data_IF_199616010777
#
_entry.id   IF_199616010777
#
_cell.length_a   1.000
_cell.length_b   1.000
_cell.length_c   1.000
_cell.angle_alpha   90.00
_cell.angle_beta   90.00
_cell.angle_gamma   90.00
#
_symmetry.space_group_name_H-M   'P 1'
#
loop_
_entity.id
_entity.type
_entity.pdbx_description
1 polymer ?
#
# COMPACT_ATOMS: atom_id res chain seq x y z
N UNK A 1 40.33 -18.82 -72.40
CA UNK A 1 40.55 -20.22 -72.24
C UNK A 1 39.88 -20.62 -70.90
N UNK A 2 39.38 -21.26 -70.85
CA UNK A 2 38.68 -22.07 -69.82
C UNK A 2 38.62 -21.69 -68.31
N UNK A 3 37.75 -21.61 -67.16
CA UNK A 3 37.04 -21.89 -67.07
C UNK A 3 36.85 -23.44 -66.54
N UNK A 4 37.39 -23.87 -65.37
CA UNK A 4 36.78 -24.90 -64.75
C UNK A 4 37.28 -25.05 -63.10
N UNK A 5 36.87 -25.34 -62.41
CA UNK A 5 36.99 -25.78 -60.78
C UNK A 5 36.46 -24.84 -59.70
N UNK A 6 35.20 -24.79 -59.41
CA UNK A 6 34.24 -24.89 -58.68
C UNK A 6 33.76 -26.50 -58.80
N UNK A 7 34.55 -26.80 -57.31
CA UNK A 7 33.58 -28.43 -56.77
C UNK A 7 33.94 -28.77 -55.70
N UNK A 8 33.73 -28.51 -54.52
CA UNK A 8 33.08 -30.01 -53.52
C UNK A 8 34.06 -30.75 -52.24
N UNK A 9 33.92 -31.03 -51.29
CA UNK A 9 34.20 -31.66 -50.43
C UNK A 9 34.68 -30.99 -49.23
N UNK A 10 34.15 -30.20 -48.12
CA UNK A 10 33.18 -31.17 -46.77
C UNK A 10 34.44 -31.75 -46.09
N UNK A 11 34.07 -31.33 -45.20
CA UNK A 11 34.40 -32.09 -43.68
C UNK A 11 34.88 -31.44 -42.33
N UNK A 12 34.16 -31.48 -41.31
CA UNK A 12 34.09 -31.41 -39.68
C UNK A 12 35.92 -31.31 -39.10
N UNK A 13 35.90 -31.02 -38.34
CA UNK A 13 35.23 -30.01 -37.09
C UNK A 13 36.32 -29.44 -36.29
N UNK A 14 35.80 -28.63 -35.39
CA UNK A 14 35.07 -28.45 -33.74
C UNK A 14 35.25 -27.25 -33.78
N UNK A 15 34.18 -27.21 -32.45
CA UNK A 15 33.42 -25.85 -31.40
C UNK A 15 35.03 -25.23 -31.39
N UNK A 16 34.94 -23.55 -30.93
CA UNK A 16 34.77 -23.08 -30.10
C UNK A 16 33.72 -21.82 -29.83
N UNK A 17 33.05 -21.79 -28.94
CA UNK A 17 31.70 -20.45 -28.84
C UNK A 17 32.34 -19.36 -27.68
N UNK A 18 32.04 -18.35 -27.38
CA UNK A 18 32.13 -17.45 -26.10
C UNK A 18 32.10 -15.82 -26.63
N UNK A 19 30.78 -15.47 -27.47
CA UNK A 19 29.96 -14.63 -25.95
C UNK A 19 29.94 -12.91 -25.95
N UNK A 20 29.66 -12.27 -26.74
CA UNK A 20 29.57 -10.87 -27.13
C UNK A 20 27.54 -10.18 -27.13
N UNK A 21 27.10 -10.53 -26.03
CA UNK A 21 26.05 -10.56 -25.94
C UNK A 21 25.30 -9.62 -24.30
N UNK A 22 26.36 -8.84 -24.24
CA UNK A 22 25.94 -8.09 -22.48
C UNK A 22 24.67 -6.78 -22.86
N UNK A 23 23.33 -7.26 -22.52
CA UNK A 23 22.86 -6.72 -21.62
C UNK A 23 22.84 -5.06 -21.15
N UNK A 24 21.41 -4.47 -22.28
CA UNK A 24 20.68 -3.74 -21.75
C UNK A 24 19.54 -4.37 -20.90
N UNK A 25 19.80 -4.42 -19.76
CA UNK A 25 19.08 -4.67 -18.55
C UNK A 25 18.48 -3.39 -18.23
N UNK A 26 17.26 -2.94 -18.53
CA UNK A 26 16.04 -1.97 -18.38
C UNK A 26 15.93 -2.10 -16.68
N UNK A 27 15.95 -1.04 -16.01
CA UNK A 27 16.30 -0.95 -14.99
C UNK A 27 14.23 -0.92 -14.36
N UNK A 28 13.74 -2.18 -14.62
CA UNK A 28 12.43 -2.13 -13.68
C UNK A 28 12.59 -1.28 -12.66
N UNK A 29 11.58 -0.11 -12.74
CA UNK A 29 11.72 0.70 -10.87
C UNK A 29 11.12 -0.70 -10.37
N UNK A 30 10.77 -0.17 -9.00
CA UNK A 30 10.39 -0.35 -8.22
C UNK A 30 8.99 -0.46 -8.34
N UNK A 31 8.39 -2.36 -8.21
CA UNK A 31 6.78 -2.20 -8.56
C UNK A 31 6.47 -1.72 -7.06
N UNK A 32 5.57 -0.83 -7.00
CA UNK A 32 4.67 -0.23 -5.85
C UNK A 32 3.90 -1.64 -5.45
N UNK A 33 4.20 -2.20 -4.65
CA UNK A 33 3.44 -3.03 -3.53
C UNK A 33 2.13 -2.96 -3.54
N UNK A 34 1.47 -4.25 -4.31
CA UNK A 34 0.22 -4.29 -4.23
C UNK A 34 -0.56 -4.38 -2.63
N UNK A 35 -0.62 -3.41 -1.80
CA UNK A 35 -0.65 -3.61 -0.78
C UNK A 35 -1.91 -2.32 0.35
N UNK A 36 -2.89 -2.87 1.03
CA UNK A 36 -3.45 -1.69 1.46
C UNK A 36 -2.71 -0.54 1.67
N UNK A 37 -3.08 0.92 1.12
CA UNK A 37 -2.82 1.99 1.36
C UNK A 37 -3.07 2.18 2.58
N UNK A 38 -1.82 2.68 3.29
CA UNK A 38 -2.07 3.23 4.91
C UNK A 38 -1.28 4.32 5.08
N UNK A 39 -2.08 5.28 5.84
CA UNK A 39 -1.59 6.44 6.13
C UNK A 39 -1.51 6.33 7.45
N UNK A 40 -0.05 6.46 7.74
CA UNK A 40 0.00 6.42 9.07
C UNK A 40 0.67 7.93 9.91
N UNK A 41 -0.19 8.18 11.23
CA UNK A 41 -0.15 9.43 12.28
C UNK A 41 -0.15 8.83 13.27
N UNK A 42 0.61 9.78 13.57
CA UNK A 42 0.60 10.10 15.46
C UNK A 42 -0.32 10.57 16.07
N UNK A 43 -0.73 10.74 17.30
CA UNK A 43 -1.70 10.73 18.06
C UNK A 43 -0.87 11.76 19.32
N UNK A 44 -0.65 13.06 19.49
CA UNK A 44 -0.36 13.69 20.79
C UNK A 44 -0.60 14.39 21.75
N UNK A 45 -2.12 14.82 21.21
CA UNK A 45 -2.97 15.36 22.06
C UNK A 45 -2.52 15.41 23.64
N UNK A 46 -2.57 13.82 23.72
CA UNK A 46 -2.02 13.74 25.47
C UNK A 46 -0.85 13.98 26.22
N UNK A 47 -1.21 14.78 27.49
CA UNK A 47 0.17 16.06 27.61
C UNK A 47 1.36 14.78 28.11
N UNK A 48 1.33 13.63 28.33
CA UNK A 48 2.13 12.25 28.78
C UNK A 48 2.55 12.01 27.61
N UNK A 49 2.24 12.39 26.49
CA UNK A 49 2.35 11.40 25.11
C UNK A 49 3.90 12.21 24.35
N UNK A 50 4.74 11.75 24.05
CA UNK A 50 5.81 12.50 22.88
C UNK A 50 5.32 12.76 21.83
N UNK A 51 5.82 14.74 21.85
CA UNK A 51 5.01 15.57 21.24
C UNK A 51 5.90 15.64 19.70
N UNK A 52 4.67 15.46 18.86
CA UNK A 52 5.28 15.87 17.23
C UNK A 52 6.39 16.58 17.15
N UNK A 53 7.33 16.19 15.97
CA UNK A 53 8.40 16.60 15.88
C UNK A 53 9.54 16.71 16.90
N UNK A 54 9.63 15.92 17.44
CA UNK A 54 10.71 15.09 18.43
C UNK A 54 11.51 14.01 17.57
N UNK A 55 12.99 14.15 17.32
CA UNK A 55 13.28 12.88 16.64
C UNK A 55 13.17 11.69 17.30
N UNK A 56 12.77 11.40 18.10
CA UNK A 56 12.34 9.95 18.35
C UNK A 56 11.10 9.34 17.34
N UNK A 57 10.17 10.67 18.13
CA UNK A 57 8.68 10.14 16.97
C UNK A 57 8.85 10.22 15.84
N UNK A 58 9.75 10.92 15.06
CA UNK A 58 10.19 11.00 13.73
C UNK A 58 10.79 9.60 13.10
N UNK A 59 11.96 9.06 13.65
CA UNK A 59 12.21 7.56 14.07
C UNK A 59 11.15 6.38 14.21
N UNK A 60 10.15 6.38 15.33
CA UNK A 60 9.33 5.44 15.70
C UNK A 60 8.60 5.55 14.18
N UNK A 61 8.08 6.67 13.95
CA UNK A 61 7.41 6.74 12.58
C UNK A 61 7.88 5.90 11.63
N UNK A 62 9.38 6.47 11.02
CA UNK A 62 10.16 6.01 9.88
C UNK A 62 9.92 4.72 10.09
N UNK A 63 10.62 3.89 11.21
CA UNK A 63 10.34 2.05 11.83
C UNK A 63 9.29 1.53 11.41
N UNK A 64 7.93 2.35 11.66
CA UNK A 64 7.20 1.63 11.37
C UNK A 64 6.66 1.56 9.96
N UNK A 65 6.99 2.58 9.23
CA UNK A 65 6.68 2.94 7.87
C UNK A 65 7.29 1.94 7.21
N UNK A 66 8.62 1.78 7.68
CA UNK A 66 9.76 0.65 7.34
C UNK A 66 9.21 -0.50 7.11
N UNK A 67 8.95 -0.76 8.11
CA UNK A 67 8.40 -2.43 8.67
C UNK A 67 7.35 -2.93 7.83
N UNK A 68 6.53 -1.70 7.61
CA UNK A 68 4.79 -1.84 6.95
C UNK A 68 5.00 -2.10 5.51
N UNK A 69 5.89 -1.11 4.97
CA UNK A 69 6.56 -1.35 3.27
C UNK A 69 7.27 -2.70 3.43
N UNK A 70 7.90 -3.52 4.12
CA UNK A 70 8.55 -4.49 3.95
C UNK A 70 7.53 -5.88 4.05
N UNK A 71 6.64 -5.31 4.53
CA UNK A 71 5.33 -6.46 4.94
C UNK A 71 4.50 -6.29 3.64
N UNK A 72 4.68 -5.17 2.44
CA UNK A 72 3.96 -5.15 1.18
C UNK A 72 2.93 -3.90 1.54
N UNK A 73 2.58 -3.31 2.62
CA UNK A 73 1.80 -2.06 2.20
C UNK A 73 2.30 -0.87 1.59
N UNK A 74 1.47 -0.60 1.23
CA UNK A 74 1.83 1.09 0.76
C UNK A 74 1.19 1.74 1.75
N UNK A 75 2.47 2.55 2.16
CA UNK A 75 2.31 3.45 3.23
C UNK A 75 2.38 4.95 2.73
N UNK A 76 1.85 5.95 3.20
CA UNK A 76 2.14 7.17 2.91
C UNK A 76 2.24 7.69 4.29
N UNK A 77 3.41 8.99 4.01
CA UNK A 77 3.41 9.90 5.15
C UNK A 77 2.66 11.01 4.73
N UNK A 78 2.31 11.25 6.32
CA UNK A 78 1.32 12.14 6.49
C UNK A 78 1.30 13.96 5.85
N UNK A 79 2.98 14.23 5.70
CA UNK A 79 3.68 15.27 5.27
C UNK A 79 3.25 15.43 3.97
N UNK A 80 3.75 14.30 3.03
CA UNK A 80 3.78 14.05 1.64
C UNK A 80 2.03 14.42 0.97
N UNK A 81 0.84 13.95 1.91
CA UNK A 81 -0.24 13.68 1.01
C UNK A 81 -1.23 14.94 1.97
N UNK A 82 -0.40 15.66 3.26
CA UNK A 82 -1.39 17.17 3.46
C UNK A 82 -0.45 18.18 3.31
N UNK A 83 0.29 18.54 3.04
CA UNK A 83 1.41 19.66 3.11
C UNK A 83 0.88 21.00 1.74
N UNK A 84 -0.47 20.50 1.12
CA UNK A 84 -1.56 21.63 0.18
C UNK A 84 -2.03 22.10 1.20
N UNK A 85 -2.59 21.63 2.21
CA UNK A 85 -4.05 21.94 2.39
C UNK A 85 -3.70 21.98 4.22
N UNK A 86 -3.00 21.73 4.97
CA UNK A 86 -2.77 21.99 6.21
C UNK A 86 -1.49 22.21 6.72
N UNK A 87 -1.83 22.73 8.37
CA UNK A 87 -0.72 23.19 8.94
C UNK A 87 -0.28 22.50 9.61
N UNK A 88 0.85 21.84 8.79
CA UNK A 88 2.01 20.66 10.27
C UNK A 88 2.59 20.98 11.29
N UNK A 89 2.84 21.94 11.83
CA UNK A 89 3.38 22.92 12.36
C UNK A 89 2.79 22.67 13.80
N UNK A 90 1.51 22.84 13.62
CA UNK A 90 0.91 22.06 15.01
C UNK A 90 0.85 20.71 15.41
N UNK A 91 1.41 20.68 16.87
CA UNK A 91 1.20 19.94 17.84
C UNK A 91 -0.20 19.67 18.55
N UNK A 92 -0.20 18.83 19.67
CA UNK A 92 -0.77 18.50 20.55
C UNK A 92 -2.41 18.26 20.00
N UNK A 93 -2.81 17.37 18.40
CA UNK A 93 -3.94 16.90 18.05
C UNK A 93 -4.51 16.24 18.26
N UNK A 94 -5.87 16.42 18.41
CA UNK A 94 -6.96 15.48 18.62
C UNK A 94 -6.81 14.03 17.65
N UNK A 95 -7.37 12.61 18.00
CA UNK A 95 -7.83 12.05 17.37
C UNK A 95 -8.53 12.09 15.89
N UNK A 96 -9.76 13.26 16.31
CA UNK A 96 -11.10 13.41 15.62
C UNK A 96 -10.54 14.14 14.41
N UNK A 97 -9.58 15.40 14.78
CA UNK A 97 -9.17 16.22 13.51
C UNK A 97 -7.90 15.37 12.69
N UNK A 98 -6.97 14.30 13.47
CA UNK A 98 -6.21 13.34 12.72
C UNK A 98 -7.25 12.64 11.05
N UNK A 99 -8.17 12.18 11.91
CA UNK A 99 -9.61 11.58 10.85
C UNK A 99 -10.40 12.25 9.95
N UNK A 100 -10.55 13.37 10.62
CA UNK A 100 -10.98 14.29 9.38
C UNK A 100 -10.21 14.78 8.56
N UNK A 101 -8.90 15.09 8.35
CA UNK A 101 -7.44 15.05 7.50
C UNK A 101 -7.41 13.84 6.50
N UNK A 102 -7.25 12.88 7.37
CA UNK A 102 -6.96 11.49 6.30
C UNK A 102 -8.54 11.36 5.17
N UNK A 103 -9.55 11.54 5.62
CA UNK A 103 -10.56 11.64 4.64
C UNK A 103 -10.68 12.82 3.83
N UNK A 104 -9.81 13.78 4.10
CA UNK A 104 -10.15 15.11 3.08
C UNK A 104 -8.39 14.98 1.90
N UNK A 105 -7.58 13.34 2.41
CA UNK A 105 -6.73 13.91 1.24
C UNK A 105 -7.22 12.81 0.21
N UNK A 106 -7.47 13.48 -0.85
CA UNK A 106 -8.05 13.48 -2.76
C UNK A 106 -6.47 12.94 -3.74
N UNK A 107 -5.55 13.14 -2.70
CA UNK A 107 -4.06 13.21 -3.88
C UNK A 107 -3.87 11.63 -4.13
N UNK A 108 -3.93 11.04 -3.26
CA UNK A 108 -4.13 9.42 -2.90
C UNK A 108 -5.35 8.36 -2.90
N UNK A 109 -5.99 7.44 -2.64
CA UNK A 109 -6.87 6.95 -2.56
C UNK A 109 -6.40 5.91 -1.22
N UNK A 110 -6.53 6.64 0.41
CA UNK A 110 -6.08 5.47 1.57
C UNK A 110 -7.20 5.09 1.75
N UNK A 111 -6.54 3.50 2.46
CA UNK A 111 -7.89 2.44 2.61
C UNK A 111 -8.33 2.55 4.10
N UNK A 112 -7.15 2.38 4.97
CA UNK A 112 -6.57 2.64 6.27
C UNK A 112 -6.05 3.99 6.70
N UNK A 113 -6.21 4.33 7.96
CA UNK A 113 -5.61 5.24 8.84
C UNK A 113 -5.27 4.56 10.02
N UNK A 114 -3.95 4.48 10.32
CA UNK A 114 -3.27 4.21 11.78
C UNK A 114 -3.22 5.49 12.07
N UNK A 115 -3.43 5.85 13.99
CA UNK A 115 -3.19 6.80 14.77
C UNK A 115 -2.69 5.91 15.53
N UNK A 116 -1.44 6.48 16.13
CA UNK A 116 -0.79 6.11 17.43
C UNK A 116 -0.05 7.12 18.39
N UNK A 117 -0.54 6.29 19.44
CA UNK A 117 0.17 7.35 20.68
C UNK A 117 1.13 6.30 21.16
N UNK A 118 2.50 7.36 21.09
CA UNK A 118 3.66 7.03 22.27
C UNK A 118 3.84 7.75 23.85
N UNK A 119 3.77 6.75 24.42
CA UNK A 119 3.85 6.82 26.36
C UNK A 119 5.17 6.21 26.79
N UNK A 120 5.71 7.05 27.35
CA UNK A 120 7.06 6.78 27.35
C UNK A 120 7.54 7.38 29.02
N UNK A 121 7.55 6.73 30.46
CA UNK A 121 7.85 7.07 31.75
C UNK A 121 9.17 6.35 31.99
N UNK A 122 9.69 6.82 33.24
CA UNK A 122 10.72 6.88 34.01
C UNK A 122 9.98 6.08 35.54
N UNK A 123 10.81 4.76 35.50
CA UNK A 123 9.76 4.05 36.97
C UNK A 123 11.48 3.66 37.53
N UNK A 124 11.44 4.07 38.81
CA UNK A 124 11.92 3.77 40.00
C UNK A 124 12.66 2.09 40.06
N UNK A 125 13.70 1.43 39.71
CA UNK A 125 13.85 -0.14 40.15
C UNK A 125 14.14 -0.45 41.57
N UNK A 126 14.38 -1.77 41.85
CA UNK A 126 14.46 -2.37 42.78
C UNK A 126 15.63 -1.87 43.63
N UNK A 127 16.31 -1.41 42.51
CA UNK A 127 17.73 -0.93 42.93
C UNK A 127 18.07 0.50 42.87
N UNK A 128 18.71 0.96 44.06
CA UNK A 128 19.12 2.65 44.09
C UNK A 128 20.23 3.01 42.80
N UNK A 129 19.57 4.17 42.10
CA UNK A 129 19.88 5.37 41.38
C UNK A 129 19.88 4.49 40.07
N UNK A 130 19.09 3.05 39.88
CA UNK A 130 18.83 2.37 38.60
C UNK A 130 17.03 2.74 38.39
N UNK A 131 17.07 3.33 37.28
CA UNK A 131 15.63 3.93 36.52
C UNK A 131 15.09 2.93 35.07
N UNK A 132 13.96 2.68 35.42
CA UNK A 132 13.66 1.37 34.63
C UNK A 132 12.51 2.21 33.53
N UNK A 133 12.91 1.72 32.33
CA UNK A 133 11.85 2.63 31.05
C UNK A 133 10.56 1.42 30.90
N UNK A 134 10.02 2.56 31.34
CA UNK A 134 8.50 1.75 30.45
C UNK A 134 7.85 2.60 29.37
N UNK A 135 7.26 1.84 28.51
CA UNK A 135 7.51 2.48 27.05
C UNK A 135 5.85 1.81 26.69
N UNK A 136 4.73 2.33 26.34
CA UNK A 136 3.39 1.69 25.99
C UNK A 136 3.36 2.71 24.37
N UNK A 137 3.67 2.06 23.18
CA UNK A 137 3.18 2.36 22.37
C UNK A 137 1.41 1.56 21.89
N UNK A 138 0.70 2.87 21.72
CA UNK A 138 -0.85 2.51 21.73
C UNK A 138 -1.71 2.77 19.95
N UNK A 139 -2.03 1.94 19.37
CA UNK A 139 -2.44 2.62 17.82
C UNK A 139 -4.23 2.12 17.82
N UNK A 140 -4.78 2.91 16.62
CA UNK A 140 -5.66 2.17 16.32
C UNK A 140 -6.55 2.13 14.94
N UNK A 141 -7.13 1.35 14.16
CA UNK A 141 -6.80 1.67 12.73
C UNK A 141 -8.37 1.51 12.82
N UNK A 142 -8.70 2.83 11.15
CA UNK A 142 -9.83 2.69 10.96
C UNK A 142 -9.65 3.19 9.23
N UNK A 143 -10.93 2.33 8.91
CA UNK A 143 -10.95 2.61 7.45
C UNK A 143 -11.61 3.78 6.57
N UNK A 144 -11.15 4.42 6.16
CA UNK A 144 -11.41 5.65 5.67
C UNK A 144 -12.94 5.51 5.23
N UNK A 145 -13.32 4.33 4.47
CA UNK A 145 -14.15 4.82 3.28
C UNK A 145 -15.85 4.90 4.27
N UNK A 146 -15.64 4.51 5.39
CA UNK A 146 -16.84 4.49 5.96
C UNK A 146 -16.60 4.66 7.88
N UNK A 147 -15.29 4.67 8.10
CA UNK A 147 -14.88 4.92 9.59
C UNK A 147 -14.94 4.25 10.68
N UNK A 148 -15.23 2.93 9.86
CA UNK A 148 -15.11 1.69 10.89
C UNK A 148 -14.02 1.53 11.28
N UNK A 149 -13.96 1.48 12.55
CA UNK A 149 -13.03 0.60 13.29
C UNK A 149 -12.72 -0.69 13.32
N UNK A 150 -11.01 -0.55 12.37
CA UNK A 150 -10.90 -1.94 12.31
C UNK A 150 -10.08 -2.86 13.08
N UNK A 151 -10.23 -1.95 14.35
CA UNK A 151 -9.22 -2.56 15.63
C UNK A 151 -8.27 -1.71 16.12
N UNK A 152 -7.50 -2.10 17.75
CA UNK A 152 -6.68 -1.38 18.05
C UNK A 152 -5.37 -2.31 18.26
N UNK A 153 -4.16 -2.13 18.31
CA UNK A 153 -2.79 -2.51 18.65
C UNK A 153 -2.17 -1.82 19.82
N UNK A 154 -1.77 -2.80 20.59
CA UNK A 154 -0.85 -1.97 22.13
C UNK A 154 0.87 -2.93 22.23
N UNK A 155 1.50 -2.19 21.95
CA UNK A 155 2.90 -3.12 22.50
C UNK A 155 3.39 -2.22 23.69
N UNK A 156 3.50 -2.67 24.69
CA UNK A 156 4.18 -2.57 26.04
C UNK A 156 5.27 -3.25 26.67
N UNK A 157 5.97 -2.34 26.68
CA UNK A 157 7.52 -2.84 27.51
C UNK A 157 7.62 -2.41 29.16
N UNK A 158 7.81 -4.15 30.10
CA UNK A 158 7.93 -3.59 30.79
C UNK A 158 9.00 -3.32 31.50
N UNK A 159 9.59 -2.85 32.92
CA UNK A 159 10.47 -2.49 33.97
C UNK A 159 11.57 -3.97 33.25
N UNK A 160 12.72 -3.83 32.73
CA UNK A 160 13.88 -4.79 32.34
C UNK A 160 13.78 -5.56 30.99
N UNK A 161 12.33 -5.67 30.45
CA UNK A 161 12.33 -5.69 28.98
C UNK A 161 13.27 -4.92 27.65
N UNK A 162 13.53 -4.05 27.97
CA UNK A 162 14.61 -2.88 27.33
C UNK A 162 15.81 -2.80 28.43
N UNK A 163 16.31 -2.70 27.70
CA UNK A 163 18.06 -1.93 28.45
C UNK A 163 17.47 -1.39 29.55
N UNK A 164 18.74 -1.27 30.36
CA UNK A 164 18.53 -0.34 31.29
C UNK A 164 18.83 0.89 30.99
N UNK A 165 17.94 2.28 31.41
CA UNK A 165 18.69 3.51 31.28
C UNK A 165 20.16 3.91 32.09
N UNK A 166 20.88 4.85 31.09
CA UNK A 166 21.98 5.32 32.03
C UNK A 166 21.43 5.76 33.31
N UNK A 167 22.70 5.67 34.11
CA UNK A 167 22.81 6.43 35.22
C UNK A 167 22.35 7.92 35.13
N UNK A 168 21.46 8.54 36.29
CA UNK A 168 20.95 10.11 36.07
C UNK A 168 20.42 10.20 34.89
N UNK A 169 19.68 9.72 34.11
CA UNK A 169 19.31 10.11 32.86
C UNK A 169 17.94 10.99 32.81
N UNK A 170 18.26 12.43 32.42
CA UNK A 170 17.43 13.13 32.24
C UNK A 170 16.19 12.78 30.80
N UNK A 171 15.25 13.52 30.92
CA UNK A 171 14.46 13.51 30.01
C UNK A 171 15.11 13.58 28.21
N UNK A 172 16.11 14.54 28.06
CA UNK A 172 16.53 14.21 26.62
C UNK A 172 17.72 12.94 26.97
N UNK A 173 17.94 12.60 27.69
CA UNK A 173 18.64 10.95 27.81
C UNK A 173 17.90 9.71 27.54
N UNK A 174 16.46 10.31 28.26
CA UNK A 174 15.14 9.23 27.77
C UNK A 174 15.23 9.08 26.15
N UNK A 175 14.60 10.12 25.99
CA UNK A 175 14.29 10.11 24.69
C UNK A 175 15.47 9.71 23.86
N UNK A 176 16.22 10.29 23.33
CA UNK A 176 17.72 9.64 22.75
C UNK A 176 17.59 8.26 22.94
N UNK A 177 17.51 7.86 24.05
CA UNK A 177 17.40 6.24 24.50
C UNK A 177 16.32 5.10 23.61
N UNK A 178 15.25 6.25 23.57
CA UNK A 178 13.66 5.42 23.24
C UNK A 178 14.02 5.45 21.51
N UNK A 179 14.50 6.53 21.30
CA UNK A 179 15.28 6.46 19.58
C UNK A 179 16.39 5.42 18.85
N UNK A 180 17.10 4.70 20.00
CA UNK A 180 17.65 3.77 19.91
C UNK A 180 17.27 2.82 20.05
N UNK A 181 15.88 2.52 20.49
CA UNK A 181 15.09 1.27 20.46
C UNK A 181 14.52 1.42 19.34
N UNK A 182 14.18 2.39 18.85
CA UNK A 182 12.95 2.39 17.35
C UNK A 182 12.97 1.42 16.24
N UNK A 183 14.20 0.79 16.07
CA UNK A 183 13.81 -0.23 15.05
C UNK A 183 13.45 -1.82 15.91
N UNK A 184 13.39 -2.36 17.01
CA UNK A 184 12.97 -3.29 17.49
C UNK A 184 11.80 -2.87 18.11
N UNK A 185 11.44 -1.90 18.70
CA UNK A 185 10.19 -1.17 18.54
C UNK A 185 8.88 -1.30 17.33
N UNK A 186 9.40 -0.38 16.50
CA UNK A 186 8.79 -1.11 15.26
C UNK A 186 8.46 -2.24 14.28
N UNK A 187 9.58 -3.41 14.43
CA UNK A 187 8.91 -4.59 14.40
C UNK A 187 8.04 -5.22 15.61
N UNK A 188 7.97 -4.92 16.51
CA UNK A 188 6.52 -5.53 17.46
C UNK A 188 5.50 -4.36 17.21
N UNK A 189 5.33 -3.20 17.21
CA UNK A 189 4.25 -2.69 16.63
C UNK A 189 4.17 -2.94 14.80
N UNK A 190 4.74 -2.85 13.76
CA UNK A 190 4.58 -3.45 12.43
C UNK A 190 3.74 -4.59 12.57
N UNK A 191 4.25 -5.57 13.41
CA UNK A 191 3.98 -7.23 13.58
C UNK A 191 2.41 -7.01 14.02
N UNK A 192 2.07 -5.65 15.46
CA UNK A 192 0.37 -5.95 15.97
C UNK A 192 -0.16 -5.38 15.08
N UNK A 193 0.38 -4.31 14.61
CA UNK A 193 -0.78 -3.61 13.07
C UNK A 193 -0.88 -4.33 11.53
N UNK A 194 0.29 -5.10 11.54
CA UNK A 194 -0.15 -6.22 10.16
C UNK A 194 -1.00 -7.26 10.52
N UNK A 195 -0.80 -7.66 11.89
CA UNK A 195 -2.25 -8.88 12.53
C UNK A 195 -3.17 -7.93 11.97
N UNK A 196 -4.10 -6.84 12.46
CA UNK A 196 -4.82 -6.14 11.94
C UNK A 196 -5.61 -5.67 10.72
N UNK A 197 -4.49 -6.07 10.00
CA UNK A 197 -4.76 -5.51 8.58
C UNK A 197 -4.81 -7.01 7.92
N UNK A 198 -4.40 -7.56 8.12
CA UNK A 198 -4.77 -8.97 7.77
C UNK A 198 -5.92 -9.67 7.92
N UNK A 199 -6.27 -9.36 8.79
CA UNK A 199 -8.45 -9.67 9.01
C UNK A 199 -9.30 -8.73 7.74
N UNK A 200 -8.68 -7.55 7.66
CA UNK A 200 -9.45 -6.84 6.54
C UNK A 200 -9.20 -7.20 5.16
N UNK A 201 -7.95 -7.42 5.13
CA UNK A 201 -7.23 -8.10 3.43
C UNK A 201 -7.81 -9.34 2.78
N UNK A 202 -8.26 -10.10 4.21
CA UNK A 202 -8.66 -11.51 3.54
C UNK A 202 -10.18 -11.83 3.65
N UNK A 203 -11.19 -10.56 4.08
CA UNK A 203 -12.35 -10.20 3.83
C UNK A 203 -13.08 -10.29 2.41
N UNK A 204 -12.02 -10.21 1.43
CA UNK A 204 -11.79 -10.51 -0.20
C UNK A 204 -11.75 -12.28 -0.36
N UNK A 205 -12.86 -13.03 -0.20
CA UNK A 205 -12.12 -14.13 -0.84
C UNK A 205 -11.44 -14.18 -2.16
N UNK A 206 -10.47 -14.67 -2.40
CA UNK A 206 -9.77 -14.34 -3.55
C UNK A 206 -10.38 -15.24 -4.56
N UNK A 207 -11.07 -14.49 -5.84
CA UNK A 207 -11.85 -15.43 -7.32
C UNK A 207 -10.44 -16.44 -7.85
N UNK A 208 -11.33 -17.56 -7.99
CA UNK A 208 -10.22 -18.31 -8.22
C UNK A 208 -9.95 -18.39 -9.60
N UNK A 209 -8.79 -17.49 -9.83
CA UNK A 209 -8.45 -17.00 -10.56
C UNK A 209 -6.64 -16.81 -10.61
N UNK A 210 -6.47 -16.46 -9.56
CA UNK A 210 -5.17 -15.97 -8.84
C UNK A 210 -3.86 -15.58 -9.68
N UNK A 211 -2.97 -14.82 -9.19
CA UNK A 211 -2.15 -14.39 -10.64
C UNK A 211 -1.23 -16.01 -10.93
N UNK A 212 -0.73 -16.06 -11.88
CA UNK A 212 0.11 -16.99 -12.38
C UNK A 212 1.60 -16.42 -11.95
N UNK A 213 2.17 -17.60 -11.11
CA UNK A 213 3.45 -16.74 -10.34
C UNK A 213 4.53 -16.37 -11.56
N UNK A 214 4.63 -15.20 -11.64
CA UNK A 214 5.71 -14.30 -12.51
C UNK A 214 5.06 -13.88 -13.51
N UNK A 215 4.10 -13.02 -12.99
CA UNK A 215 3.78 -11.61 -13.95
C UNK A 215 4.09 -10.76 -13.21
N UNK A 216 4.29 -9.35 -13.91
CA UNK A 216 3.86 -8.37 -13.33
C UNK A 216 2.60 -7.81 -13.76
N UNK A 217 1.76 -7.45 -12.73
CA UNK A 217 0.48 -7.07 -13.24
C UNK A 217 0.45 -5.51 -12.99
N UNK A 218 -0.44 -4.91 -14.17
CA UNK A 218 -0.46 -3.88 -14.67
C UNK A 218 -1.40 -3.44 -14.22
N UNK A 219 -1.69 -2.02 -13.91
CA UNK A 219 -3.02 -1.05 -13.66
C UNK A 219 -3.75 0.00 -14.62
N UNK A 220 -4.74 -0.96 -14.74
CA UNK A 220 -5.83 0.56 -15.79
C UNK A 220 -6.49 0.67 -15.08
N UNK A 221 -6.97 2.19 -15.35
CA UNK A 221 -8.37 3.07 -15.07
C UNK A 221 -9.40 2.16 -15.91
N UNK A 222 -10.82 1.50 -15.73
CA UNK A 222 -12.01 1.23 -16.44
C UNK A 222 -13.40 2.41 -15.63
N UNK A 223 -13.27 3.29 -16.42
CA UNK A 223 -14.72 4.38 -15.85
C UNK A 223 -15.25 4.10 -16.73
N UNK A 224 -16.85 3.85 -16.02
CA UNK A 224 -17.99 3.64 -16.25
C UNK A 224 -18.81 4.47 -16.40
N UNK A 225 -19.22 5.20 -17.38
CA UNK A 225 -20.52 5.86 -17.36
C UNK A 225 -22.22 5.99 -17.69
N UNK A 226 -22.90 5.78 -16.71
CA UNK A 226 -24.50 5.76 -16.92
C UNK A 226 -24.67 4.29 -16.80
N UNK A 227 -23.74 3.94 -15.45
CA UNK A 227 -24.72 2.54 -14.93
C UNK A 227 -25.05 2.83 -14.21
N UNK A 228 -26.08 2.17 -13.15
CA UNK A 228 -26.02 2.16 -11.94
C UNK A 228 -25.57 1.33 -10.79
N UNK A 229 -25.74 1.38 -9.75
CA UNK A 229 -24.68 0.48 -8.48
C UNK A 229 -24.78 -1.08 -8.60
N UNK A 230 -25.88 -1.30 -9.36
CA UNK A 230 -25.91 -2.97 -9.39
C UNK A 230 -25.54 -3.17 -10.44
N UNK A 231 -25.60 -2.69 -11.37
CA UNK A 231 -24.90 -2.97 -13.12
C UNK A 231 -23.15 -3.30 -12.67
N UNK A 232 -22.77 -2.16 -11.63
CA UNK A 232 -21.41 -1.71 -11.46
C UNK A 232 -21.10 -3.14 -10.59
N UNK A 233 -21.87 -3.46 -9.86
CA UNK A 233 -21.38 -4.49 -8.79
C UNK A 233 -21.83 -6.20 -9.61
N UNK A 234 -22.36 -6.05 -10.39
CA UNK A 234 -22.15 -6.73 -11.41
C UNK A 234 -21.03 -7.10 -12.45
N UNK A 235 -20.65 -5.73 -12.64
CA UNK A 235 -19.07 -6.00 -13.71
C UNK A 235 -18.15 -6.41 -12.49
N UNK A 236 -18.25 -6.03 -11.54
CA UNK A 236 -16.84 -6.15 -10.50
C UNK A 236 -16.95 -7.79 -10.48
N UNK A 237 -18.01 -8.16 -10.50
CA UNK A 237 -18.10 -9.95 -10.29
C UNK A 237 -17.12 -10.40 -11.83
N UNK A 238 -17.71 -10.04 -12.94
CA UNK A 238 -16.92 -10.36 -13.76
C UNK A 238 -15.41 -10.12 -14.02
N UNK A 239 -15.62 -9.21 -13.87
CA UNK A 239 -13.69 -8.53 -13.51
C UNK A 239 -12.98 -9.30 -13.16
N UNK A 240 -13.25 -10.05 -11.76
CA UNK A 240 -12.42 -10.60 -10.55
C UNK A 240 -12.86 -12.10 -11.42
N UNK A 241 -13.46 -12.79 -12.57
CA UNK A 241 -13.65 -14.08 -13.14
C UNK A 241 -12.66 -14.20 -13.91
N UNK A 242 -11.77 -12.88 -14.82
CA UNK A 242 -10.73 -12.88 -16.04
C UNK A 242 -9.53 -13.78 -15.36
N UNK A 243 -9.19 -14.41 -16.67
CA UNK A 243 -7.57 -14.67 -16.65
C UNK A 243 -6.88 -13.84 -16.03
N UNK A 244 -5.66 -13.66 -15.41
CA UNK A 244 -4.84 -12.99 -14.88
C UNK A 244 -5.20 -11.86 -14.24
N UNK A 245 -6.92 -11.73 -13.75
CA UNK A 245 -7.29 -10.90 -12.41
C UNK A 245 -5.87 -10.60 -11.61
N UNK A 246 -5.22 -9.46 -10.81
CA UNK A 246 -4.86 -9.67 -9.34
C UNK A 246 -5.58 -9.18 -8.76
N UNK A 247 -6.52 -7.70 -8.77
CA UNK A 247 -7.79 -7.02 -7.99
C UNK A 247 -8.06 -5.75 -8.48
N UNK A 248 -9.23 -5.57 -8.37
CA UNK A 248 -9.92 -4.11 -8.66
C UNK A 248 -10.20 -3.30 -7.42
N UNK A 249 -10.39 -1.64 -7.76
CA UNK A 249 -10.82 -0.90 -6.62
C UNK A 249 -12.01 -0.01 -7.07
N UNK A 250 -12.40 0.38 -6.80
CA UNK A 250 -13.19 1.66 -6.90
C UNK A 250 -12.64 2.73 -6.49
N UNK A 251 -12.19 3.89 -7.14
CA UNK A 251 -11.09 5.31 -7.11
C UNK A 251 -12.18 6.36 -6.92
N UNK A 252 -13.00 6.39 -7.91
CA UNK A 252 -14.30 7.92 -7.78
C UNK A 252 -15.67 7.01 -8.11
N UNK A 253 -16.70 7.22 -7.68
CA UNK A 253 -17.77 7.10 -7.79
C UNK A 253 -19.11 8.52 -7.58
N UNK A 254 -19.06 8.48 -8.62
CA UNK A 254 -19.87 10.31 -8.49
C UNK A 254 -21.58 9.73 -9.20
N UNK A 255 -22.30 10.43 -8.98
CA UNK A 255 -23.97 9.80 -10.22
C UNK A 255 -23.73 10.07 -11.48
N UNK A 256 -23.80 9.02 -12.01
CA UNK A 256 -23.20 8.73 -13.24
C UNK A 256 -21.64 8.57 -13.95
N UNK A 257 -21.15 8.25 -12.62
CA UNK A 257 -19.84 8.11 -13.25
C UNK A 257 -18.65 6.98 -12.06
N UNK A 258 -18.22 5.47 -12.31
CA UNK A 258 -17.47 4.89 -11.25
C UNK A 258 -16.16 4.81 -12.21
N UNK A 259 -15.36 5.26 -11.37
CA UNK A 259 -13.76 4.75 -12.31
C UNK A 259 -13.37 3.68 -11.27
N UNK A 260 -12.86 2.61 -12.05
CA UNK A 260 -12.05 1.40 -11.39
C UNK A 260 -10.49 1.29 -11.31
N UNK A 261 -10.21 0.84 -10.42
CA UNK A 261 -8.70 0.79 -10.81
C UNK A 261 -8.58 -0.83 -10.74
N UNK A 262 -8.56 -0.95 -12.14
CA UNK A 262 -7.99 -3.06 -12.31
C UNK A 262 -7.20 -3.18 -12.37
N UNK A 263 -6.56 -4.40 -11.78
CA UNK A 263 -5.38 -5.22 -11.77
C UNK A 263 -4.98 -6.51 -12.62
N UNK A 264 -4.31 -6.40 -13.59
CA UNK A 264 -3.90 -7.57 -14.10
C UNK A 264 -3.09 -8.23 -14.96
N UNK A 265 -2.67 -9.47 -15.09
CA UNK A 265 -1.52 -9.66 -15.66
C UNK A 265 -1.67 -9.88 -17.38
N UNK A 266 -3.17 -9.82 -17.72
CA UNK A 266 -3.82 -9.75 -19.40
C UNK A 266 -2.90 -8.74 -19.76
N UNK A 267 -2.41 -9.14 -21.61
CA UNK A 267 -2.26 -7.73 -22.11
C UNK A 267 -3.14 -7.03 -22.43
N UNK A 268 -3.28 -5.68 -22.99
CA UNK A 268 -4.26 -4.57 -23.14
C UNK A 268 -5.26 -5.09 -24.14
N UNK A 269 -5.07 -5.72 -25.29
CA UNK A 269 -5.40 -6.48 -26.21
C UNK A 269 -6.76 -7.23 -25.76
N UNK A 270 -6.00 -8.21 -24.68
CA UNK A 270 -6.85 -9.52 -23.82
C UNK A 270 -7.71 -8.43 -23.19
N UNK A 271 -7.29 -7.35 -22.06
CA UNK A 271 -8.22 -7.11 -21.57
C UNK A 271 -9.76 -6.64 -22.31
N UNK A 272 -9.63 -5.64 -23.30
CA UNK A 272 -10.38 -5.31 -24.08
C UNK A 272 -11.56 -6.31 -24.63
N UNK A 273 -11.01 -7.40 -25.09
CA UNK A 273 -11.94 -8.59 -25.72
C UNK A 273 -12.73 -9.41 -24.37
N UNK A 274 -11.86 -9.19 -23.29
CA UNK A 274 -12.60 -9.71 -21.77
C UNK A 274 -13.47 -8.63 -21.25
N UNK A 275 -13.70 -7.39 -21.51
CA UNK A 275 -14.51 -6.08 -21.29
C UNK A 275 -15.65 -6.33 -22.42
N UNK A 276 -15.53 -6.45 -23.63
CA UNK A 276 -15.78 -6.53 -24.61
C UNK A 276 -17.19 -7.97 -24.41
N UNK A 277 -16.81 -8.94 -24.21
CA UNK A 277 -17.18 -9.87 -24.17
C UNK A 277 -18.42 -10.03 -22.55
N UNK A 278 -18.15 -9.42 -21.02
CA UNK A 278 -18.38 -8.91 -19.93
C UNK A 278 -19.87 -8.11 -20.91
N UNK A 279 -19.60 -6.99 -21.36
CA UNK A 279 -20.67 -5.95 -21.93
C UNK A 279 -21.60 -7.26 -22.60
N UNK A 280 -20.90 -7.67 -23.68
CA UNK A 280 -22.21 -8.89 -24.56
C UNK A 280 -23.14 -9.79 -23.78
N UNK A 281 -22.07 -10.06 -22.59
CA UNK A 281 -22.88 -11.66 -21.83
C UNK A 281 -23.80 -10.58 -20.56
N UNK A 282 -23.42 -9.14 -20.01
CA UNK A 282 -24.22 -8.27 -19.17
C UNK A 282 -25.40 -7.91 -20.22
N UNK A 283 -25.54 -8.19 -21.52
CA UNK A 283 -26.51 -7.14 -22.21
C UNK A 283 -26.78 -5.77 -22.40
N UNK A 284 -25.35 -5.19 -21.55
CA UNK A 284 -25.06 -3.70 -21.93
C UNK A 284 -24.48 -3.37 -23.56
N UNK A 285 -25.34 -2.30 -23.67
CA UNK A 285 -25.11 -1.47 -24.58
C UNK A 285 -24.39 -0.77 -24.68
N UNK A 286 -22.70 -0.76 -25.11
CA UNK A 286 -21.77 0.07 -24.69
C UNK A 286 -21.14 1.15 -25.85
N UNK A 287 -20.62 2.14 -25.73
CA UNK A 287 -19.14 2.64 -26.00
C UNK A 287 -18.04 2.58 -25.94
N UNK A 288 -17.05 1.43 -26.10
CA UNK A 288 -15.78 1.18 -25.04
C UNK A 288 -15.03 2.14 -26.00
N UNK A 289 -14.27 3.10 -25.17
CA UNK A 289 -12.21 3.35 -25.60
C UNK A 289 -11.36 2.87 -25.14
N UNK A 290 -10.31 2.82 -25.83
CA UNK A 290 -9.35 2.26 -25.10
C UNK A 290 -8.27 3.34 -25.07
N UNK A 291 -7.67 3.94 -24.01
CA UNK A 291 -6.23 4.33 -24.16
C UNK A 291 -5.11 3.50 -23.57
N UNK A 292 -3.89 4.71 -23.28
CA UNK A 292 -2.58 4.12 -23.23
C UNK A 292 -3.06 3.41 -21.24
N UNK A 293 -3.53 4.03 -20.41
CA UNK A 293 -3.54 3.68 -19.59
C UNK A 293 -4.86 3.07 -19.06
N UNK A 294 -6.00 3.08 -19.75
CA UNK A 294 -7.39 2.82 -19.01
C UNK A 294 -8.27 2.21 -20.15
N UNK A 295 -9.36 2.06 -20.02
CA UNK A 295 -10.83 1.87 -20.65
C UNK A 295 -11.82 2.03 -20.12
N UNK A 296 -12.79 3.27 -21.04
CA UNK A 296 -13.67 4.29 -20.55
C UNK A 296 -14.88 3.40 -21.54
N UNK A 297 -16.04 2.89 -20.77
CA UNK A 297 -17.20 2.42 -21.20
C UNK A 297 -18.19 3.34 -20.79
N UNK A 298 -19.08 4.38 -22.11
CA UNK A 298 -20.00 4.41 -21.86
C UNK A 298 -21.38 3.72 -22.09
N UNK A 299 -22.40 3.98 -21.27
CA UNK A 299 -23.64 3.02 -21.79
C UNK A 299 -23.90 4.28 -23.26
N UNK A 300 -24.60 3.57 -24.10
CA UNK A 300 -25.23 4.23 -25.56
C UNK A 300 -27.01 4.05 -24.97
N UNK A 301 -27.38 5.14 -24.61
CA UNK A 301 -28.39 5.43 -24.34
C UNK A 301 -29.71 4.85 -25.28
N UNK A 302 -30.43 3.92 -25.02
CA UNK A 302 -31.37 3.64 -25.95
C UNK A 302 -32.55 4.67 -26.13
N UNK A 303 -33.44 5.03 -26.86
CA UNK A 303 -34.53 6.29 -26.57
C UNK A 303 -35.09 5.79 -25.23
N UNK A 304 -35.31 7.15 -24.84
CA UNK A 304 -35.81 7.20 -24.17
C UNK A 304 -36.97 6.76 -23.97
N UNK A 305 -38.31 5.84 -23.35
CA UNK A 305 -39.75 5.33 -23.34
C UNK A 305 -40.40 6.48 -22.74
#
# INVERSE_FOLDING_TARGET
MFEFARRALAATALAQVVLAGALFAGAAGPATADGVNLLVMGEDADPDTIERHNPVFDRVVEAIAGEMRARGFAVYDETAVTMEFYDLDRTRRPDAELISLARSVQVVPIDAVTAFEIHAATVPSAYEGITDLRLRIAGRVIAVADGQSLGGYEVSYRPGELPMLPLDCDRACLIAFVGDQAAPLARDVGAALAAQLDGVVRGEAPPAGGPAAGCAARTFTLAFNGFDPAEIARFEAFLAAFQGYARHRVQAATPGQTDIAYQTCADPERLEQNLRAMFAQTGAEVWLEADADGFAAARIAGPAD
#
